data_IF_872001319885
#
_entry.id   IF_872001319885
#
_cell.length_a   1.000
_cell.length_b   1.000
_cell.length_c   1.000
_cell.angle_alpha   90.00
_cell.angle_beta   90.00
_cell.angle_gamma   90.00
#
_symmetry.space_group_name_H-M   'P 1'
#
loop_
_entity.id
_entity.type
_entity.pdbx_description
1 polymer ?
#
# COMPACT_ATOMS: atom_id res chain seq x y z
N UNK A 1 -2.43 -21.45 16.99
CA UNK A 1 -3.67 -21.99 17.96
C UNK A 1 -4.00 -20.72 18.68
N UNK A 2 -5.25 -20.10 18.61
CA UNK A 2 -5.61 -19.35 18.84
C UNK A 2 -7.07 -19.52 19.77
N UNK A 3 -6.70 -19.31 21.28
CA UNK A 3 -7.95 -19.70 21.93
C UNK A 3 -9.30 -18.61 21.86
N UNK A 4 -10.28 -18.90 22.74
CA UNK A 4 -11.59 -18.12 22.98
C UNK A 4 -10.73 -17.24 23.73
N UNK A 5 -11.78 -16.14 24.54
CA UNK A 5 -11.51 -14.92 25.39
C UNK A 5 -11.88 -15.48 27.05
N UNK A 6 -12.24 -16.79 26.95
CA UNK A 6 -12.98 -17.70 27.67
C UNK A 6 -12.54 -19.03 28.24
N UNK A 7 -11.10 -18.71 27.25
CA UNK A 7 -10.12 -20.59 26.98
C UNK A 7 -11.68 -21.54 27.52
N UNK A 8 -12.27 -21.40 26.54
CA UNK A 8 -13.12 -22.67 26.73
C UNK A 8 -12.96 -23.61 25.50
N UNK A 9 -12.37 -22.89 24.46
CA UNK A 9 -12.54 -23.14 22.90
C UNK A 9 -10.79 -22.91 22.37
N UNK A 10 -10.38 -24.01 21.48
CA UNK A 10 -9.09 -23.58 20.89
C UNK A 10 -9.58 -23.41 19.60
N UNK A 11 -9.19 -22.00 18.52
CA UNK A 11 -9.29 -22.33 17.22
C UNK A 11 -7.77 -23.05 16.30
N UNK A 12 -8.57 -23.96 15.93
CA UNK A 12 -7.53 -25.02 15.18
C UNK A 12 -7.97 -24.83 13.64
N UNK A 13 -6.43 -24.31 13.02
CA UNK A 13 -6.54 -24.36 11.52
C UNK A 13 -5.18 -25.71 11.20
N UNK A 14 -6.02 -26.36 10.19
CA UNK A 14 -5.18 -27.44 9.83
C UNK A 14 -5.33 -27.74 7.95
N UNK A 15 -3.95 -28.07 8.00
CA UNK A 15 -3.51 -28.46 6.54
C UNK A 15 -2.92 -29.74 6.30
N UNK A 16 -3.52 -30.12 4.92
CA UNK A 16 -2.79 -31.16 4.35
C UNK A 16 -2.12 -30.86 3.36
N UNK A 17 -1.21 -32.07 2.87
CA UNK A 17 -0.13 -32.11 2.04
C UNK A 17 -0.09 -33.19 1.01
N UNK A 18 0.34 -32.96 -0.17
CA UNK A 18 0.50 -34.20 -0.90
C UNK A 18 2.05 -34.91 -0.71
N UNK A 19 2.25 -35.92 -1.24
CA UNK A 19 3.53 -36.79 -1.20
C UNK A 19 4.94 -36.10 -1.53
N UNK A 20 4.41 -34.93 -2.13
CA UNK A 20 5.74 -33.72 -2.25
C UNK A 20 5.52 -32.81 -1.32
N UNK A 21 5.27 -32.59 -0.57
CA UNK A 21 4.75 -31.45 0.59
C UNK A 21 4.48 -30.25 0.34
N UNK A 22 3.56 -30.51 -0.85
CA UNK A 22 2.77 -29.01 -1.05
C UNK A 22 1.23 -29.18 -0.56
N UNK A 23 1.02 -27.83 -0.22
CA UNK A 23 -0.01 -27.79 0.46
C UNK A 23 -1.46 -27.79 -0.72
N UNK A 24 -1.83 -28.91 -0.15
CA UNK A 24 -3.47 -29.29 -1.45
C UNK A 24 -4.69 -29.06 -0.34
N UNK A 25 -4.71 -28.98 0.95
CA UNK A 25 -5.56 -28.48 1.56
C UNK A 25 -5.55 -27.69 2.68
N UNK A 26 -6.47 -26.09 2.57
CA UNK A 26 -6.68 -25.40 3.78
C UNK A 26 -7.68 -25.46 4.61
N UNK A 27 -7.57 -25.95 5.85
CA UNK A 27 -9.06 -26.23 6.01
C UNK A 27 -9.81 -25.02 7.24
N UNK A 28 -10.80 -24.90 6.61
CA UNK A 28 -11.57 -23.43 6.91
C UNK A 28 -11.30 -23.36 9.28
N UNK A 29 -10.73 -22.60 9.74
CA UNK A 29 -10.55 -22.95 11.43
C UNK A 29 -11.86 -22.88 11.77
N UNK A 30 -11.78 -23.87 13.03
CA UNK A 30 -12.84 -24.16 14.00
C UNK A 30 -12.10 -24.66 15.47
N UNK A 31 -13.46 -24.33 15.85
CA UNK A 31 -13.11 -24.09 17.59
C UNK A 31 -13.56 -25.52 17.94
N UNK A 32 -12.74 -26.19 18.79
CA UNK A 32 -12.26 -27.76 19.71
C UNK A 32 -12.35 -27.32 21.27
N UNK A 33 -13.45 -28.14 22.14
CA UNK A 33 -13.14 -27.91 22.99
C UNK A 33 -12.24 -29.25 24.33
N UNK A 34 -11.87 -30.18 23.05
CA UNK A 34 -11.43 -31.42 23.62
C UNK A 34 -10.07 -31.38 23.15
N UNK A 35 -9.36 -30.01 23.33
CA UNK A 35 -7.53 -30.15 23.15
C UNK A 35 -6.93 -30.05 24.72
N UNK A 36 -6.77 -31.60 25.17
CA UNK A 36 -5.58 -31.46 26.46
C UNK A 36 -4.64 -31.20 26.35
N UNK A 37 -3.85 -31.48 24.97
CA UNK A 37 -2.01 -31.86 24.78
C UNK A 37 -2.01 -30.69 23.51
N UNK A 38 -1.17 -29.47 24.04
CA UNK A 38 -0.44 -29.12 23.07
C UNK A 38 0.33 -29.89 22.01
N UNK A 39 0.05 -29.75 20.67
CA UNK A 39 0.67 -30.15 19.68
C UNK A 39 0.38 -31.50 19.10
N UNK A 40 -0.56 -32.10 19.32
CA UNK A 40 -1.08 -33.38 18.69
C UNK A 40 -2.59 -33.34 18.51
N UNK A 41 -2.53 -32.15 16.71
CA UNK A 41 -3.77 -32.71 15.97
C UNK A 41 -3.93 -33.97 15.32
N UNK A 42 -5.48 -34.41 15.45
CA UNK A 42 -5.95 -35.68 15.36
C UNK A 42 -6.68 -35.37 13.69
N UNK A 43 -5.77 -35.60 12.58
CA UNK A 43 -6.53 -35.37 11.47
C UNK A 43 -7.90 -35.66 11.08
N UNK A 44 -8.57 -37.01 11.61
CA UNK A 44 -9.93 -37.15 11.64
C UNK A 44 -11.23 -36.81 12.20
N UNK A 45 -10.99 -35.82 12.64
CA UNK A 45 -12.06 -35.14 12.76
C UNK A 45 -12.69 -33.74 11.72
N UNK A 46 -13.82 -33.94 11.10
CA UNK A 46 -14.11 -32.88 10.21
C UNK A 46 -14.92 -32.19 10.82
N UNK A 47 -14.67 -31.00 11.27
CA UNK A 47 -15.97 -30.75 11.43
C UNK A 47 -17.28 -29.65 11.95
N UNK A 48 -17.81 -30.97 12.76
CA UNK A 48 -19.07 -31.14 12.63
C UNK A 48 -19.86 -29.44 12.82
N UNK A 49 -19.25 -28.39 13.46
CA UNK A 49 -19.48 -27.26 13.18
C UNK A 49 -20.36 -26.70 11.54
N UNK A 50 -19.58 -27.14 10.65
CA UNK A 50 -20.29 -26.77 9.15
C UNK A 50 -21.34 -27.45 8.81
N UNK A 51 -21.93 -27.86 9.42
CA UNK A 51 -23.56 -29.24 8.66
C UNK A 51 -23.02 -29.95 7.77
N UNK A 52 -24.04 -29.04 6.63
CA UNK A 52 -23.99 -30.10 5.58
C UNK A 52 -22.69 -29.85 4.68
N UNK A 53 -21.78 -28.87 4.93
CA UNK A 53 -20.47 -28.79 4.32
C UNK A 53 -19.62 -28.83 5.10
N UNK A 54 -19.43 -29.99 5.99
CA UNK A 54 -17.97 -30.28 6.55
C UNK A 54 -17.25 -31.52 6.03
N UNK A 55 -17.90 -31.57 4.70
CA UNK A 55 -16.77 -32.45 4.46
C UNK A 55 -16.13 -31.67 2.82
N UNK A 56 -16.47 -30.36 3.10
CA UNK A 56 -16.21 -28.90 2.03
C UNK A 56 -15.05 -27.98 2.81
N UNK A 57 -15.52 -28.32 3.77
CA UNK A 57 -14.96 -27.11 4.79
C UNK A 57 -13.37 -26.66 4.97
N UNK A 58 -12.72 -26.80 3.00
CA UNK A 58 -11.68 -26.57 3.32
C UNK A 58 -11.08 -25.94 1.50
N UNK A 59 -10.21 -24.88 1.36
CA UNK A 59 -9.66 -24.80 0.31
C UNK A 59 -8.54 -25.49 -0.27
N UNK A 60 -9.30 -26.23 -1.96
CA UNK A 60 -7.92 -27.11 -2.09
C UNK A 60 -7.44 -26.40 -3.05
N UNK A 61 -6.61 -26.96 -3.48
CA UNK A 61 -5.48 -26.73 -4.43
C UNK A 61 -4.45 -27.85 -5.24
N UNK A 62 -5.12 -27.84 -6.12
CA UNK A 62 -4.28 -28.38 -7.58
C UNK A 62 -2.82 -28.13 -8.23
N UNK A 63 -2.01 -28.76 -9.02
CA UNK A 63 -0.81 -28.09 -9.05
C UNK A 63 -0.74 -28.87 -10.26
N UNK A 64 0.15 -28.10 -11.31
CA UNK A 64 0.37 -28.71 -12.71
C UNK A 64 0.99 -29.79 -12.55
N UNK A 65 0.92 -30.80 -13.90
CA UNK A 65 1.62 -31.93 -13.98
C UNK A 65 3.55 -31.87 -13.98
N UNK A 66 4.02 -30.33 -14.30
CA UNK A 66 5.66 -29.83 -14.81
C UNK A 66 5.94 -30.14 -13.38
N UNK A 67 7.71 -30.33 -13.44
CA UNK A 67 8.14 -30.37 -12.14
C UNK A 67 8.33 -29.48 -11.30
N UNK A 68 7.55 -27.78 -11.77
CA UNK A 68 8.02 -26.62 -11.13
C UNK A 68 6.75 -26.75 -9.88
N UNK A 69 5.75 -27.45 -10.31
CA UNK A 69 4.97 -27.57 -8.83
C UNK A 69 4.01 -26.28 -8.85
N UNK A 70 3.82 -25.36 -9.74
CA UNK A 70 2.81 -24.67 -9.93
C UNK A 70 1.64 -24.99 -9.16
N UNK A 71 0.69 -23.90 -8.67
CA UNK A 71 -0.42 -24.15 -8.54
C UNK A 71 -1.55 -23.84 -10.13
N UNK A 72 -2.18 -25.02 -10.07
CA UNK A 72 -3.47 -24.81 -11.32
C UNK A 72 -4.48 -24.74 -11.62
N UNK A 73 -5.07 -24.81 -9.96
CA UNK A 73 -6.25 -24.55 -9.60
C UNK A 73 -6.62 -24.29 -8.11
N UNK A 74 -7.58 -23.60 -7.69
CA UNK A 74 -7.57 -23.42 -6.16
C UNK A 74 -9.45 -23.56 -6.34
N UNK A 75 -9.75 -24.50 -5.76
CA UNK A 75 -11.17 -24.30 -5.06
C UNK A 75 -11.17 -23.59 -4.06
N UNK A 76 -12.36 -23.07 -3.69
CA UNK A 76 -12.75 -22.19 -2.34
C UNK A 76 -13.14 -22.91 -0.89
N UNK A 77 -12.88 -23.02 0.05
CA UNK A 77 -14.21 -23.80 1.04
C UNK A 77 -15.57 -23.37 0.15
N UNK A 78 -16.48 -24.97 0.46
CA UNK A 78 -17.96 -24.62 0.60
C UNK A 78 -18.41 -25.97 -0.46
N UNK A 79 -19.40 -26.43 -0.39
CA UNK A 79 -20.24 -27.76 -0.73
C UNK A 79 -20.66 -27.31 -2.66
N UNK A 80 -20.98 -25.88 -2.76
CA UNK A 80 -21.18 -25.51 -3.92
C UNK A 80 -20.09 -25.52 -4.49
N UNK A 81 -18.93 -25.06 -4.56
CA UNK A 81 -17.50 -24.56 -4.92
C UNK A 81 -17.16 -25.94 -5.42
N UNK A 82 -17.04 -26.56 -4.54
CA UNK A 82 -16.47 -28.41 -4.65
C UNK A 82 -17.29 -29.41 -5.39
N UNK A 83 -18.67 -29.12 -5.40
CA UNK A 83 -19.73 -30.06 -6.00
C UNK A 83 -19.32 -29.29 -7.47
N UNK A 84 -19.86 -28.62 -7.74
CA UNK A 84 -19.89 -27.78 -9.07
C UNK A 84 -18.54 -27.76 -9.75
N UNK A 85 -17.66 -28.12 -9.46
CA UNK A 85 -16.07 -27.95 -9.80
C UNK A 85 -15.65 -26.96 -10.14
N UNK A 86 -16.16 -25.52 -9.50
CA UNK A 86 -15.80 -24.15 -9.44
C UNK A 86 -14.53 -24.14 -8.99
N UNK A 87 -13.93 -22.69 -9.38
CA UNK A 87 -12.48 -22.51 -8.77
C UNK A 87 -11.57 -21.61 -10.02
N UNK A 88 -10.91 -20.40 -9.14
CA UNK A 88 -9.41 -19.93 -9.79
C UNK A 88 -9.04 -20.92 -10.37
N UNK A 89 -8.75 -21.45 -11.87
CA UNK A 89 -7.92 -21.79 -13.25
C UNK A 89 -6.74 -20.84 -13.47
N UNK A 90 -5.62 -21.23 -12.68
CA UNK A 90 -4.44 -20.99 -13.68
C UNK A 90 -3.29 -21.78 -14.76
N UNK A 91 -3.06 -21.37 -15.85
CA UNK A 91 -2.51 -22.29 -16.77
C UNK A 91 -1.83 -21.44 -17.10
N UNK A 92 -0.52 -22.05 -17.66
CA UNK A 92 1.06 -21.45 -17.65
C UNK A 92 1.42 -21.76 -19.17
N UNK A 93 1.84 -20.99 -19.80
CA UNK A 93 2.06 -21.27 -21.47
C UNK A 93 3.91 -20.09 -21.54
N UNK A 94 3.62 -19.75 -22.97
CA UNK A 94 4.81 -19.65 -23.23
C UNK A 94 3.53 -18.55 -24.32
N UNK A 95 4.04 -16.84 -25.01
CA UNK A 95 3.51 -16.25 -25.93
C UNK A 95 3.57 -17.20 -27.44
N UNK A 96 2.82 -17.02 -28.73
CA UNK A 96 2.43 -17.01 -29.73
C UNK A 96 3.20 -15.93 -30.59
N UNK A 97 3.44 -16.29 -31.91
CA UNK A 97 3.49 -15.56 -32.84
C UNK A 97 2.84 -14.61 -32.83
N UNK A 98 3.14 -13.05 -33.47
CA UNK A 98 2.34 -11.94 -33.51
C UNK A 98 1.56 -11.74 -32.00
N UNK A 99 1.40 -12.73 -30.99
CA UNK A 99 0.48 -12.21 -29.96
C UNK A 99 0.65 -11.30 -28.97
N UNK A 100 2.39 -10.56 -28.64
CA UNK A 100 2.20 -9.24 -27.98
C UNK A 100 3.11 -8.64 -28.64
N UNK A 101 2.64 -7.21 -28.63
CA UNK A 101 3.60 -6.29 -30.11
C UNK A 101 4.97 -6.34 -28.51
N UNK A 102 6.18 -5.58 -29.37
CA UNK A 102 6.93 -5.12 -29.03
C UNK A 102 7.01 -3.65 -29.33
N UNK A 103 6.86 -2.87 -28.22
CA UNK A 103 7.24 -1.75 -27.79
C UNK A 103 8.39 -1.57 -27.06
N UNK A 104 9.20 -0.43 -26.75
CA UNK A 104 10.25 -0.31 -26.65
C UNK A 104 10.64 1.32 -26.65
N UNK A 105 11.23 1.65 -24.95
CA UNK A 105 11.21 2.87 -24.79
C UNK A 105 12.53 3.31 -25.11
N UNK A 106 12.63 4.60 -25.62
CA UNK A 106 14.19 4.94 -26.33
C UNK A 106 14.77 5.75 -25.11
N UNK A 107 16.09 6.29 -25.19
CA UNK A 107 17.31 6.65 -23.88
C UNK A 107 16.39 7.82 -23.80
N UNK A 108 15.59 8.88 -24.78
CA UNK A 108 14.93 10.22 -24.92
C UNK A 108 13.59 9.99 -24.27
N UNK A 109 13.12 9.00 -24.29
CA UNK A 109 11.96 8.65 -23.38
C UNK A 109 10.86 8.71 -24.70
N UNK A 110 11.29 8.46 -25.98
CA UNK A 110 10.36 8.07 -26.73
C UNK A 110 10.26 6.76 -27.08
N UNK A 111 8.40 6.90 -27.22
CA UNK A 111 7.87 4.84 -27.56
C UNK A 111 8.30 4.82 -28.94
N UNK A 112 8.71 3.41 -29.02
CA UNK A 112 8.50 3.23 -30.66
C UNK A 112 8.01 1.90 -30.71
N UNK A 113 7.64 1.41 -31.68
CA UNK A 113 7.10 -0.19 -31.62
C UNK A 113 7.92 -0.45 -32.84
N UNK A 114 8.78 -1.68 -32.27
CA UNK A 114 9.66 -2.72 -33.08
C UNK A 114 8.96 -4.17 -33.59
N UNK A 115 7.39 -4.37 -34.27
CA UNK A 115 6.91 -4.83 -34.47
C UNK A 115 6.23 -6.35 -33.00
N UNK A 116 6.77 -7.43 -33.36
CA UNK A 116 6.14 -8.28 -32.16
C UNK A 116 7.09 -9.11 -31.48
N UNK A 117 6.94 -9.74 -30.05
CA UNK A 117 7.99 -10.42 -29.53
C UNK A 117 7.79 -12.32 -30.28
N UNK A 118 8.67 -12.58 -30.69
CA UNK A 118 9.11 -13.84 -31.26
C UNK A 118 8.06 -14.92 -30.54
N UNK A 119 7.88 -15.96 -30.93
CA UNK A 119 7.12 -17.13 -30.33
C UNK A 119 8.06 -17.69 -29.51
N UNK A 120 7.71 -17.45 -27.66
CA UNK A 120 8.29 -18.74 -26.50
C UNK A 120 9.34 -17.24 -26.08
N UNK A 121 9.44 -16.54 -26.42
CA UNK A 121 9.69 -15.31 -25.79
C UNK A 121 9.56 -14.53 -24.39
N UNK A 122 8.23 -14.86 -24.00
CA UNK A 122 7.29 -14.41 -23.06
C UNK A 122 6.95 -15.53 -22.42
N UNK A 123 7.11 -15.58 -20.92
CA UNK A 123 6.10 -16.54 -20.41
C UNK A 123 4.60 -15.92 -20.26
N UNK A 124 3.60 -16.55 -20.15
CA UNK A 124 1.84 -16.70 -20.46
C UNK A 124 1.54 -17.15 -19.13
N UNK A 125 0.81 -16.24 -18.36
CA UNK A 125 -0.28 -16.77 -17.32
C UNK A 125 -1.73 -16.89 -17.64
N UNK A 126 -2.52 -17.41 -17.57
CA UNK A 126 -3.45 -17.14 -17.82
C UNK A 126 -4.41 -17.51 -16.71
N UNK A 127 -5.51 -16.70 -15.75
CA UNK A 127 -6.61 -16.85 -14.84
C UNK A 127 -7.37 -16.56 -15.00
N UNK A 128 -8.27 -17.58 -14.92
CA UNK A 128 -9.94 -17.97 -14.94
C UNK A 128 -10.15 -18.04 -13.58
N UNK A 129 -11.49 -16.88 -13.05
CA UNK A 129 -11.55 -16.81 -11.88
C UNK A 129 -13.21 -17.57 -12.09
N UNK A 130 -13.44 -17.29 -10.89
CA UNK A 130 -15.44 -18.88 -10.72
C UNK A 130 -16.78 -18.09 -11.42
N UNK A 131 -16.49 -16.78 -11.85
CA UNK A 131 -17.22 -16.28 -12.89
C UNK A 131 -17.12 -16.59 -14.04
N UNK A 132 -15.95 -16.99 -14.75
CA UNK A 132 -15.27 -17.07 -15.93
C UNK A 132 -14.50 -16.19 -16.66
N UNK A 133 -14.31 -15.13 -15.75
CA UNK A 133 -13.55 -14.15 -16.35
C UNK A 133 -12.10 -13.85 -16.11
N UNK A 134 -11.17 -13.77 -16.87
CA UNK A 134 -10.14 -13.99 -17.59
C UNK A 134 -8.43 -13.14 -17.49
N UNK A 135 -8.06 -13.53 -16.65
CA UNK A 135 -7.06 -12.13 -17.52
C UNK A 135 -5.37 -12.67 -17.50
N UNK A 136 -5.09 -12.49 -18.63
CA UNK A 136 -4.09 -13.28 -19.31
C UNK A 136 -2.77 -11.96 -19.04
N UNK A 137 -1.79 -12.59 -18.53
CA UNK A 137 -0.25 -11.80 -17.80
C UNK A 137 0.62 -12.15 -19.19
N UNK A 138 1.65 -11.40 -19.54
CA UNK A 138 3.18 -11.76 -19.87
C UNK A 138 3.78 -11.34 -19.41
N UNK A 139 5.08 -11.78 -19.45
CA UNK A 139 6.30 -11.51 -17.94
C UNK A 139 7.64 -12.16 -19.21
N UNK A 140 8.55 -11.07 -19.26
CA UNK A 140 9.82 -11.05 -19.75
C UNK A 140 10.51 -12.34 -18.93
N UNK A 141 11.77 -12.84 -19.28
CA UNK A 141 13.03 -13.99 -18.69
C UNK A 141 13.32 -12.89 -17.16
N UNK A 142 12.93 -11.50 -17.27
CA UNK A 142 13.55 -10.89 -15.56
C UNK A 142 11.97 -11.20 -15.08
N UNK A 143 11.06 -11.50 -15.01
CA UNK A 143 9.92 -11.55 -14.39
C UNK A 143 9.34 -10.21 -14.69
N UNK A 144 9.56 -9.46 -15.55
CA UNK A 144 9.15 -8.01 -15.09
C UNK A 144 7.75 -8.38 -16.48
N UNK A 145 6.83 -7.53 -16.46
CA UNK A 145 5.15 -7.69 -16.77
C UNK A 145 5.29 -6.74 -18.08
N UNK A 146 5.30 -7.91 -19.23
CA UNK A 146 4.86 -6.43 -20.63
C UNK A 146 3.91 -6.31 -20.74
N UNK A 147 2.82 -7.00 -20.74
CA UNK A 147 1.63 -6.80 -21.24
C UNK A 147 0.36 -7.36 -20.23
N UNK A 148 -0.73 -7.04 -19.63
CA UNK A 148 -1.89 -7.66 -19.04
C UNK A 148 -3.09 -7.54 -20.04
N UNK A 149 -3.96 -8.27 -19.85
CA UNK A 149 -5.02 -8.47 -20.54
C UNK A 149 -6.36 -8.79 -19.85
N UNK A 150 -7.31 -8.56 -19.48
CA UNK A 150 -8.16 -8.42 -19.28
C UNK A 150 -9.06 -8.93 -20.61
N UNK A 151 -9.83 -10.42 -20.09
CA UNK A 151 -10.72 -11.16 -21.85
C UNK A 151 -11.91 -11.59 -21.19
N UNK A 152 -13.28 -11.13 -21.85
CA UNK A 152 -14.44 -10.88 -21.52
C UNK A 152 -14.70 -10.99 -22.82
N UNK A 153 -16.57 -11.40 -22.98
CA UNK A 153 -17.44 -11.32 -23.59
C UNK A 153 -17.33 -9.87 -25.07
N UNK A 154 -17.14 -8.67 -24.36
CA UNK A 154 -17.08 -7.88 -25.10
C UNK A 154 -15.74 -7.64 -25.78
N UNK A 155 -14.78 -8.62 -25.63
CA UNK A 155 -13.34 -8.37 -26.12
C UNK A 155 -12.10 -8.75 -25.41
N UNK A 156 -11.11 -8.15 -25.56
CA UNK A 156 -9.61 -8.70 -25.26
C UNK A 156 -9.55 -6.50 -24.97
N UNK A 157 -8.75 -6.39 -23.74
CA UNK A 157 -8.97 -5.35 -23.02
C UNK A 157 -6.64 -5.59 -22.69
N UNK A 158 -5.83 -4.54 -23.27
CA UNK A 158 -4.66 -4.87 -23.31
C UNK A 158 -4.14 -3.62 -22.54
N UNK A 159 -3.46 -4.34 -21.14
CA UNK A 159 -2.40 -2.94 -20.95
C UNK A 159 -1.23 -3.37 -21.39
N UNK A 160 -0.18 -2.50 -21.70
CA UNK A 160 0.72 -2.52 -22.15
C UNK A 160 1.93 -1.65 -20.84
N UNK A 161 3.01 -2.18 -20.04
CA UNK A 161 4.02 -1.47 -19.53
C UNK A 161 5.25 -1.97 -20.28
N UNK A 162 5.96 -0.79 -20.60
CA UNK A 162 6.91 -0.41 -21.32
C UNK A 162 8.08 -0.41 -20.44
N UNK A 163 9.36 -0.82 -20.31
CA UNK A 163 10.40 -0.96 -19.44
C UNK A 163 11.72 -0.69 -20.45
N UNK A 164 12.12 0.73 -19.76
CA UNK A 164 13.99 0.73 -20.10
C UNK A 164 15.02 -0.28 -20.06
N UNK A 165 16.24 0.19 -20.69
CA UNK A 165 16.93 -0.92 -20.24
C UNK A 165 17.84 -1.40 -18.57
N UNK A 166 17.01 -0.82 -18.13
CA UNK A 166 17.61 -0.84 -16.53
C UNK A 166 16.43 -1.44 -15.77
N UNK A 167 15.21 -1.37 -16.36
CA UNK A 167 14.00 -2.33 -16.00
C UNK A 167 13.45 -1.37 -14.96
N UNK A 168 13.19 0.22 -15.46
CA UNK A 168 12.38 1.10 -15.05
C UNK A 168 11.17 1.10 -16.12
N UNK A 169 10.20 1.69 -15.22
CA UNK A 169 8.51 1.95 -16.14
C UNK A 169 8.83 3.03 -16.60
N UNK A 170 8.51 2.68 -18.31
CA UNK A 170 8.39 4.27 -19.33
C UNK A 170 7.24 5.01 -19.28
N UNK A 171 6.32 3.88 -19.65
CA UNK A 171 5.24 4.00 -20.17
C UNK A 171 4.02 2.64 -19.67
N UNK A 172 3.01 3.08 -19.41
CA UNK A 172 1.70 2.42 -19.11
C UNK A 172 0.83 2.96 -20.24
N UNK A 173 0.42 1.93 -20.93
CA UNK A 173 -0.68 2.26 -22.04
C UNK A 173 -1.84 1.56 -21.63
N UNK A 174 -2.45 2.49 -21.57
CA UNK A 174 -4.36 1.86 -21.37
C UNK A 174 -4.97 1.25 -22.40
N UNK A 175 -5.97 0.03 -22.12
CA UNK A 175 -6.36 -0.44 -23.34
C UNK A 175 -7.33 0.30 -24.43
N UNK A 176 -7.80 1.15 -24.12
CA UNK A 176 -8.11 2.18 -25.03
C UNK A 176 -7.22 3.00 -25.65
N UNK A 177 -5.84 3.45 -25.48
CA UNK A 177 -4.47 3.57 -26.06
C UNK A 177 -3.89 2.38 -26.83
N UNK A 178 -4.16 1.36 -26.11
CA UNK A 178 -3.65 0.19 -27.71
C UNK A 178 -4.90 0.48 -28.82
N UNK A 179 -5.92 0.26 -28.80
CA UNK A 179 -6.68 0.04 -29.43
C UNK A 179 -6.41 1.24 -30.53
N UNK A 180 -6.51 2.62 -30.35
CA UNK A 180 -6.28 3.64 -30.48
C UNK A 180 -5.26 4.18 -31.76
N UNK A 181 -4.06 3.07 -30.99
CA UNK A 181 -2.24 3.34 -31.70
C UNK A 181 -2.30 2.57 -32.99
N UNK A 182 -3.28 1.55 -33.33
CA UNK A 182 -3.09 0.40 -33.79
C UNK A 182 -2.00 -0.13 -34.05
N UNK A 183 -1.29 -0.48 -35.74
CA UNK A 183 -0.05 -0.53 -35.88
C UNK A 183 1.22 0.59 -35.56
N UNK A 184 0.95 1.86 -35.11
CA UNK A 184 1.94 2.54 -35.00
C UNK A 184 1.97 3.41 -33.78
N UNK A 185 2.73 4.51 -33.96
CA UNK A 185 2.78 5.12 -32.55
C UNK A 185 2.22 6.95 -32.67
N UNK A 186 1.24 6.82 -32.07
CA UNK A 186 1.06 8.77 -32.24
C UNK A 186 1.00 9.30 -31.01
N UNK A 187 1.34 10.39 -31.15
CA UNK A 187 1.77 11.27 -29.68
C UNK A 187 0.67 11.65 -28.98
N UNK A 188 -0.14 12.52 -29.76
CA UNK A 188 -1.93 12.93 -29.34
C UNK A 188 -3.07 11.56 -28.77
N UNK A 189 -2.57 10.44 -28.92
CA UNK A 189 -2.91 9.31 -28.87
C UNK A 189 -2.07 8.90 -27.05
N UNK A 190 -0.60 8.60 -27.22
CA UNK A 190 -0.08 8.62 -26.26
C UNK A 190 -0.10 9.34 -25.10
N UNK A 191 -0.74 10.95 -25.29
CA UNK A 191 -1.01 12.47 -24.31
C UNK A 191 -2.25 11.89 -23.72
N UNK A 192 -3.39 11.24 -24.74
CA UNK A 192 -4.68 11.10 -24.05
C UNK A 192 -4.47 10.03 -23.03
N UNK A 193 -3.98 8.63 -23.57
CA UNK A 193 -4.70 7.11 -23.14
C UNK A 193 -3.11 6.82 -22.28
N UNK A 194 -1.88 7.51 -22.80
CA UNK A 194 -0.68 6.43 -21.48
C UNK A 194 0.03 7.00 -20.59
N UNK A 195 0.35 6.49 -19.66
CA UNK A 195 1.27 7.41 -18.43
C UNK A 195 2.58 7.02 -19.22
N UNK A 196 3.17 8.17 -18.74
CA UNK A 196 4.95 8.38 -19.04
C UNK A 196 5.51 8.49 -17.80
N UNK A 197 6.99 7.95 -17.86
CA UNK A 197 7.65 8.22 -16.71
C UNK A 197 9.26 8.73 -16.86
N UNK A 198 9.82 9.34 -16.50
CA UNK A 198 10.95 10.57 -17.08
C UNK A 198 11.95 10.34 -15.75
N UNK A 199 12.98 9.56 -15.71
CA UNK A 199 14.00 9.73 -14.67
C UNK A 199 14.97 10.32 -15.09
N UNK A 200 15.75 10.76 -13.96
CA UNK A 200 17.46 11.56 -14.47
C UNK A 200 18.29 10.71 -14.02
N UNK A 201 19.37 10.45 -14.69
CA UNK A 201 20.85 10.24 -14.35
C UNK A 201 21.17 9.15 -13.24
N UNK A 202 21.00 9.39 -12.14
CA UNK A 202 20.58 8.65 -11.09
C UNK A 202 19.32 7.67 -10.54
N UNK A 203 18.77 7.88 -11.78
CA UNK A 203 17.53 6.94 -11.56
C UNK A 203 15.89 7.25 -10.70
N UNK A 204 16.23 8.35 -10.57
CA UNK A 204 14.72 9.15 -9.72
C UNK A 204 13.81 9.24 -10.82
N UNK A 205 12.76 9.51 -10.59
CA UNK A 205 11.64 9.82 -11.08
C UNK A 205 11.54 11.70 -11.01
N UNK A 206 11.54 12.30 -12.49
CA UNK A 206 11.35 13.26 -12.05
C UNK A 206 10.39 13.85 -12.71
N UNK A 207 9.83 13.29 -13.93
CA UNK A 207 8.24 13.99 -14.08
C UNK A 207 7.65 12.37 -14.98
N UNK A 208 6.26 12.78 -13.82
CA UNK A 208 5.18 11.43 -14.74
C UNK A 208 4.32 12.07 -14.88
N UNK A 209 3.55 11.68 -16.56
CA UNK A 209 2.51 12.25 -17.05
C UNK A 209 1.36 11.16 -16.96
N UNK A 210 0.50 12.26 -16.55
CA UNK A 210 -1.01 11.15 -16.71
C UNK A 210 -1.73 11.72 -17.88
N UNK A 211 -3.06 10.40 -18.17
CA UNK A 211 -3.13 10.59 -19.33
C UNK A 211 -4.53 11.56 -19.16
N UNK A 212 -4.18 12.46 -20.09
CA UNK A 212 -5.08 13.69 -20.66
C UNK A 212 -4.87 14.81 -19.68
N UNK A 213 -3.81 14.68 -18.45
CA UNK A 213 -3.84 15.65 -17.39
C UNK A 213 -2.02 16.26 -17.99
N UNK A 214 -1.87 17.16 -17.31
CA UNK A 214 -0.05 17.56 -17.26
C UNK A 214 0.80 17.07 -16.54
N UNK A 215 1.78 17.01 -17.06
CA UNK A 215 2.89 16.46 -16.38
C UNK A 215 2.89 16.75 -14.75
N UNK A 216 3.41 15.74 -13.72
CA UNK A 216 3.87 15.76 -12.32
C UNK A 216 5.50 16.04 -12.09
N UNK A 217 5.90 17.15 -11.88
CA UNK A 217 7.31 17.57 -11.25
C UNK A 217 7.57 17.35 -10.26
N UNK A 218 9.29 16.57 -9.92
CA UNK A 218 10.13 16.06 -8.89
C UNK A 218 11.07 16.80 -8.91
N UNK A 219 11.51 17.46 -7.72
CA UNK A 219 12.80 18.02 -7.30
C UNK A 219 13.34 17.22 -6.03
N UNK A 220 14.61 17.13 -6.26
CA UNK A 220 15.59 16.37 -4.92
C UNK A 220 16.63 16.89 -4.77
N UNK A 221 17.26 17.06 -3.56
CA UNK A 221 18.29 17.51 -2.80
C UNK A 221 19.76 17.14 -2.98
N UNK A 222 20.58 17.09 -2.60
CA UNK A 222 21.90 16.46 -2.53
C UNK A 222 21.71 15.06 -1.50
N UNK A 223 20.87 14.88 -1.08
CA UNK A 223 20.71 13.45 0.16
C UNK A 223 19.60 13.04 -1.41
N UNK A 224 19.54 12.59 -2.13
CA UNK A 224 17.97 12.00 -2.94
C UNK A 224 16.57 11.91 -2.18
N UNK A 225 16.33 13.21 -1.32
CA UNK A 225 15.05 13.59 -0.96
C UNK A 225 14.60 14.21 -1.77
N UNK A 226 13.02 13.99 -1.60
CA UNK A 226 12.37 14.94 -2.94
C UNK A 226 11.83 15.99 -1.52
N UNK A 227 12.06 17.34 -2.39
CA UNK A 227 12.17 18.46 -1.59
C UNK A 227 10.95 19.53 -2.26
N UNK A 228 10.55 19.29 -3.71
CA UNK A 228 9.61 19.95 -3.90
C UNK A 228 8.92 18.99 -5.22
N UNK A 229 7.57 19.17 -5.80
CA UNK A 229 6.76 18.42 -6.36
C UNK A 229 6.07 19.70 -6.71
N UNK A 230 5.29 19.36 -8.15
CA UNK A 230 4.08 20.25 -9.15
C UNK A 230 3.32 19.59 -9.70
N UNK A 231 2.22 19.82 -9.52
CA UNK A 231 0.93 19.26 -10.50
C UNK A 231 0.59 20.00 -11.63
N UNK A 232 -0.21 19.80 -12.63
CA UNK A 232 -0.60 20.71 -13.66
C UNK A 232 -1.21 22.13 -13.15
N UNK A 233 -2.01 22.05 -12.70
CA UNK A 233 -2.83 22.69 -11.26
C UNK A 233 -2.24 24.11 -11.02
N UNK A 234 -0.99 23.43 -10.09
CA UNK A 234 -0.35 24.14 -9.36
C UNK A 234 0.75 25.13 -10.36
N UNK A 235 1.17 24.79 -11.46
CA UNK A 235 1.76 24.78 -12.39
C UNK A 235 1.08 26.66 -12.97
N UNK A 236 -0.33 26.37 -12.87
CA UNK A 236 -1.31 27.69 -13.50
C UNK A 236 -0.96 28.67 -12.59
N UNK A 237 -0.74 29.03 -11.65
CA UNK A 237 -0.40 29.81 -10.64
C UNK A 237 0.84 29.94 -9.89
N UNK A 238 2.33 28.89 -10.31
CA UNK A 238 3.40 28.85 -10.16
C UNK A 238 3.59 28.60 -8.31
N UNK A 239 2.75 27.44 -8.07
CA UNK A 239 3.06 26.70 -7.03
C UNK A 239 3.62 25.42 -7.08
N UNK A 240 4.15 24.87 -5.58
CA UNK A 240 5.39 24.21 -5.33
C UNK A 240 4.60 23.57 -4.09
N UNK A 241 4.60 21.82 -4.25
CA UNK A 241 4.71 21.28 -3.17
C UNK A 241 6.10 21.86 -2.09
N UNK A 242 6.35 21.50 -1.40
CA UNK A 242 7.81 21.91 -0.52
C UNK A 242 7.62 20.63 0.69
N UNK A 243 8.54 19.94 0.85
CA UNK A 243 8.99 19.22 2.13
C UNK A 243 10.30 19.28 2.76
N UNK A 244 10.68 19.84 3.71
CA UNK A 244 11.68 20.09 4.96
C UNK A 244 11.85 19.16 5.76
N UNK A 245 12.84 18.79 5.91
CA UNK A 245 13.73 17.80 6.77
C UNK A 245 14.60 18.22 7.75
N UNK A 246 14.78 17.24 8.81
CA UNK A 246 15.74 17.40 9.71
C UNK A 246 16.85 16.22 9.50
N UNK A 247 17.74 16.55 10.44
CA UNK A 247 19.54 16.18 10.16
C UNK A 247 19.38 14.73 9.84
N UNK A 248 18.18 13.73 10.41
CA UNK A 248 17.65 12.62 10.03
C UNK A 248 17.14 11.93 9.49
N UNK A 249 16.92 13.06 8.53
CA UNK A 249 16.35 13.00 6.71
C UNK A 249 14.44 12.41 7.15
N UNK A 250 13.96 12.92 8.39
CA UNK A 250 12.66 13.01 8.66
C UNK A 250 12.08 14.28 8.10
N UNK A 251 10.60 14.20 7.73
CA UNK A 251 10.02 15.31 7.42
C UNK A 251 10.10 16.36 8.45
N UNK A 252 9.49 17.55 8.64
CA UNK A 252 9.13 18.28 9.68
C UNK A 252 8.52 19.78 9.42
N UNK A 253 8.35 19.61 7.86
CA UNK A 253 7.22 20.88 7.34
C UNK A 253 6.91 20.74 5.97
N UNK A 254 5.67 20.90 5.51
CA UNK A 254 5.09 20.48 4.20
C UNK A 254 4.08 21.34 3.99
N UNK A 255 4.17 21.86 2.91
CA UNK A 255 3.13 23.07 2.33
C UNK A 255 3.29 23.23 1.23
N UNK A 256 2.68 24.45 0.50
CA UNK A 256 2.89 25.07 -0.44
C UNK A 256 4.21 26.19 -0.56
N UNK A 257 4.81 26.97 -1.50
CA UNK A 257 5.43 27.59 -1.66
C UNK A 257 5.30 28.39 -3.36
N UNK A 258 5.23 29.46 -3.59
CA UNK A 258 5.21 30.27 -4.76
C UNK A 258 6.45 30.60 -5.13
N UNK A 259 7.11 29.57 -6.47
CA UNK A 259 8.08 30.10 -6.98
C UNK A 259 8.11 30.08 -8.43
N UNK A 260 7.38 31.14 -9.09
CA UNK A 260 6.78 31.67 -10.39
C UNK A 260 8.21 32.34 -10.86
N UNK A 261 8.05 31.48 -12.41
CA UNK A 261 9.19 31.62 -13.23
C UNK A 261 10.18 30.86 -13.58
N UNK A 262 10.85 29.96 -12.36
CA UNK A 262 11.39 29.21 -12.45
C UNK A 262 11.12 27.92 -13.00
N UNK A 263 12.18 26.97 -13.49
CA UNK A 263 11.51 25.77 -14.66
C UNK A 263 12.07 24.43 -13.59
N UNK A 264 11.49 23.36 -13.49
CA UNK A 264 11.76 22.19 -12.75
C UNK A 264 13.67 22.37 -12.75
N UNK A 265 14.57 22.15 -13.80
CA UNK A 265 15.94 21.82 -13.58
C UNK A 265 16.27 22.88 -13.37
N UNK A 266 15.93 24.15 -13.38
CA UNK A 266 16.57 25.53 -12.12
C UNK A 266 16.62 25.05 -10.83
N UNK A 267 15.44 24.50 -10.60
CA UNK A 267 15.02 24.69 -9.34
C UNK A 267 15.69 23.02 -8.60
N UNK A 268 15.81 22.32 -9.52
CA UNK A 268 17.01 20.83 -9.30
C UNK A 268 18.45 21.46 -9.51
N UNK A 269 18.68 22.16 -10.22
CA UNK A 269 20.27 22.69 -9.57
C UNK A 269 20.52 23.37 -8.50
N UNK A 270 19.39 24.50 -7.72
CA UNK A 270 19.83 24.93 -6.88
C UNK A 270 19.49 23.97 -5.70
N UNK A 271 18.61 22.40 -5.47
CA UNK A 271 18.91 21.68 -4.74
C UNK A 271 19.46 21.18 -4.50
N UNK A 272 19.97 20.64 -5.55
CA UNK A 272 21.75 19.85 -5.27
C UNK A 272 22.65 20.18 -4.68
N UNK A 273 22.92 21.83 -4.72
CA UNK A 273 24.01 22.09 -4.16
C UNK A 273 23.33 22.42 -2.73
N UNK A 274 22.66 21.76 -2.07
CA UNK A 274 22.45 22.01 -0.88
C UNK A 274 21.99 20.69 0.09
N UNK A 275 22.41 20.67 0.91
CA UNK A 275 22.17 19.74 1.84
C UNK A 275 21.32 20.45 3.07
N UNK A 276 20.19 20.44 2.86
CA UNK A 276 18.72 20.95 3.70
C UNK A 276 18.30 21.94 2.90
N UNK A 277 18.13 22.04 1.61
CA UNK A 277 17.25 22.87 0.82
C UNK A 277 16.08 23.62 1.35
N UNK A 278 16.07 24.58 1.17
CA UNK A 278 14.79 25.53 1.80
C UNK A 278 14.31 26.95 0.64
N UNK A 279 12.80 26.47 0.16
CA UNK A 279 12.91 27.42 -0.78
C UNK A 279 12.53 28.52 -0.93
N UNK A 280 12.95 29.66 -2.04
CA UNK A 280 13.21 30.87 -1.41
C UNK A 280 11.69 31.28 -1.58
N UNK A 281 11.18 30.85 -2.06
CA UNK A 281 9.40 31.76 -2.38
C UNK A 281 8.60 32.21 -0.81
N UNK A 282 7.50 32.82 -0.89
CA UNK A 282 6.39 32.61 -0.03
C UNK A 282 6.15 31.28 0.32
N UNK A 283 6.23 30.58 1.63
CA UNK A 283 5.40 29.30 1.89
C UNK A 283 4.63 29.20 2.46
N UNK A 284 3.54 28.76 2.69
CA UNK A 284 2.47 28.52 3.06
C UNK A 284 2.33 27.08 3.65
N UNK A 285 2.70 26.74 5.07
CA UNK A 285 2.65 25.35 5.86
C UNK A 285 0.71 25.03 5.70
N UNK A 286 0.99 23.60 5.41
CA UNK A 286 -0.57 22.78 6.07
C UNK A 286 0.07 22.04 6.92
N UNK A 287 1.66 21.78 7.51
CA UNK A 287 1.44 20.33 8.32
C UNK A 287 2.99 20.38 8.91
N UNK A 288 3.22 20.29 10.25
CA UNK A 288 4.17 20.47 11.19
C UNK A 288 4.52 19.20 11.89
N UNK A 289 5.72 18.66 11.81
CA UNK A 289 5.87 17.56 12.29
C UNK A 289 7.10 17.22 13.49
N UNK A 290 6.82 17.12 14.81
CA UNK A 290 7.82 17.40 15.67
C UNK A 290 8.09 15.68 16.03
N UNK A 291 9.18 15.76 16.45
CA UNK A 291 10.07 14.65 17.09
C UNK A 291 10.91 14.39 18.28
N UNK A 292 10.98 13.28 18.41
CA UNK A 292 12.21 13.10 19.84
C UNK A 292 11.94 13.79 20.98
N UNK A 293 10.92 14.78 21.00
CA UNK A 293 10.97 15.35 22.39
C UNK A 293 9.64 15.89 22.29
N UNK A 294 8.51 15.94 23.85
CA UNK A 294 7.23 16.35 23.91
C UNK A 294 7.47 17.96 24.73
N UNK A 295 8.41 18.62 24.76
CA UNK A 295 8.73 19.95 24.65
C UNK A 295 8.37 20.65 23.13
N UNK A 296 7.25 21.81 22.84
CA UNK A 296 7.19 22.37 22.04
C UNK A 296 8.44 22.98 21.80
N UNK A 297 8.36 22.93 19.90
CA UNK A 297 9.63 23.72 19.19
C UNK A 297 9.09 25.05 18.89
N UNK A 298 7.60 25.80 19.83
CA UNK A 298 6.88 27.33 19.50
C UNK A 298 6.13 27.21 17.62
N UNK A 299 6.56 26.61 17.32
CA UNK A 299 5.70 25.79 15.42
C UNK A 299 4.62 24.90 16.23
N UNK A 300 4.99 23.91 16.54
CA UNK A 300 3.89 22.85 17.47
C UNK A 300 4.31 22.84 18.70
N UNK A 301 2.88 22.93 19.43
CA UNK A 301 2.88 23.03 21.04
C UNK A 301 1.81 21.26 21.39
N UNK A 302 2.70 20.30 21.46
CA UNK A 302 2.30 19.16 22.23
C UNK A 302 0.92 19.37 23.18
N UNK A 303 -0.38 18.78 22.94
CA UNK A 303 -0.71 18.41 23.87
C UNK A 303 -0.53 17.82 25.32
N UNK A 304 -0.59 17.95 26.69
CA UNK A 304 -0.34 17.51 27.92
C UNK A 304 -0.92 16.18 28.05
N UNK A 305 -0.03 15.20 28.71
CA UNK A 305 -0.30 14.00 28.71
C UNK A 305 -1.13 14.00 29.81
N UNK A 306 -2.72 13.46 29.45
CA UNK A 306 -4.02 12.91 30.62
C UNK A 306 -3.58 11.95 31.56
N UNK A 307 -3.22 12.02 32.77
CA UNK A 307 -3.25 10.15 33.46
C UNK A 307 -4.33 10.32 34.08
N UNK A 308 -5.73 11.26 33.85
CA UNK A 308 -6.82 10.92 35.11
C UNK A 308 -7.53 9.62 34.59
N UNK A 309 -7.24 8.83 33.23
CA UNK A 309 -7.96 7.79 33.00
C UNK A 309 -7.89 6.21 34.16
N UNK A 310 -6.62 6.68 34.82
CA UNK A 310 -6.80 5.78 36.09
C UNK A 310 -5.36 4.55 35.36
N UNK A 311 -5.28 4.74 34.27
CA UNK A 311 -4.77 3.33 33.44
C UNK A 311 -3.27 4.11 33.24
N UNK A 312 -2.66 4.67 33.90
CA UNK A 312 -0.98 5.14 34.14
C UNK A 312 0.01 4.63 33.98
N UNK A 313 0.39 3.55 32.91
CA UNK A 313 1.99 3.61 32.97
C UNK A 313 1.93 4.88 32.60
N UNK A 314 3.56 5.31 33.34
CA UNK A 314 3.40 6.95 33.10
C UNK A 314 4.34 6.60 31.59
N UNK A 315 4.20 7.71 30.79
CA UNK A 315 4.89 7.74 29.74
C UNK A 315 6.78 7.83 29.67
N UNK A 316 7.09 7.36 28.71
CA UNK A 316 8.78 7.65 28.83
C UNK A 316 9.14 8.77 27.94
N UNK A 317 9.93 9.61 28.93
CA UNK A 317 10.24 11.23 28.67
C UNK A 317 11.07 11.12 27.56
N UNK A 318 11.61 10.55 27.42
CA UNK A 318 13.04 10.08 26.28
C UNK A 318 11.86 9.52 24.81
N UNK A 319 12.04 10.13 23.62
CA UNK A 319 10.87 10.04 22.35
C UNK A 319 11.78 10.10 21.57
N UNK A 320 13.29 9.52 21.76
CA UNK A 320 14.22 9.39 20.44
C UNK A 320 14.11 8.55 19.64
N UNK A 321 13.59 9.18 18.05
CA UNK A 321 13.40 8.54 17.13
C UNK A 321 11.43 7.87 16.68
N UNK A 322 11.39 9.07 17.47
CA UNK A 322 9.80 8.66 17.33
C UNK A 322 9.13 10.11 16.85
N UNK A 323 7.87 10.06 16.45
CA UNK A 323 6.61 11.07 15.92
C UNK A 323 6.57 11.64 17.49
N UNK A 324 6.76 12.48 18.07
CA UNK A 324 5.44 13.09 19.07
C UNK A 324 4.56 14.20 19.27
N UNK A 325 4.71 14.54 17.96
CA UNK A 325 3.35 15.48 17.77
C UNK A 325 3.08 15.79 16.01
N UNK A 326 1.98 15.80 15.39
CA UNK A 326 1.88 16.46 14.02
C UNK A 326 0.86 17.43 14.46
N UNK A 327 0.98 18.56 13.64
CA UNK A 327 0.17 20.21 13.56
C UNK A 327 -0.27 20.02 12.13
N UNK A 328 -1.68 19.76 12.31
CA UNK A 328 -2.15 19.80 10.32
C UNK A 328 -3.10 20.82 9.79
N UNK A 329 -2.95 21.76 9.35
CA UNK A 329 -3.78 22.85 8.59
C UNK A 329 -5.43 22.11 8.39
N UNK A 330 -6.62 22.60 9.14
CA UNK A 330 -7.77 22.18 8.41
C UNK A 330 -8.46 22.92 6.86
N UNK A 331 -8.73 21.69 6.19
CA UNK A 331 -8.97 22.61 4.53
C UNK A 331 -9.89 23.36 5.12
N UNK A 332 -9.72 24.53 3.82
CA UNK A 332 -11.05 25.42 3.77
C UNK A 332 -10.93 26.55 5.12
N UNK A 333 -10.11 26.28 6.05
CA UNK A 333 -9.83 27.29 7.13
C UNK A 333 -8.77 27.39 7.60
N UNK A 334 -8.23 28.31 8.42
CA UNK A 334 -7.17 29.11 9.09
C UNK A 334 -6.36 28.05 10.32
N UNK A 335 -7.61 27.02 10.62
CA UNK A 335 -7.46 25.95 12.21
C UNK A 335 -6.29 25.38 11.59
N UNK A 336 -6.09 24.90 12.55
CA UNK A 336 -5.06 23.83 12.69
C UNK A 336 -5.33 22.71 14.01
N UNK A 337 -5.04 21.54 13.77
CA UNK A 337 -5.34 20.55 14.50
C UNK A 337 -4.31 19.80 14.86
N UNK A 338 -3.78 19.72 16.23
CA UNK A 338 -2.28 19.28 16.86
C UNK A 338 -2.65 17.80 17.56
N UNK A 339 -1.98 16.71 17.01
CA UNK A 339 -2.33 15.51 17.45
C UNK A 339 -0.60 15.03 17.74
N UNK A 340 -0.93 14.84 19.67
CA UNK A 340 0.39 14.15 20.79
C UNK A 340 0.17 12.44 20.64
N UNK A 341 1.84 12.08 21.01
CA UNK A 341 1.64 10.35 20.96
C UNK A 341 2.47 10.30 22.24
N UNK A 342 1.81 9.97 23.06
CA UNK A 342 3.03 9.16 24.13
C UNK A 342 3.19 8.13 23.91
N UNK A 343 4.69 7.49 24.38
CA UNK A 343 5.07 6.11 24.35
C UNK A 343 5.53 5.66 25.96
N UNK A 344 5.58 4.40 25.96
CA UNK A 344 6.27 3.91 27.15
C UNK A 344 7.52 3.69 26.68
N UNK A 345 8.04 2.94 27.72
CA UNK A 345 9.74 2.53 27.55
C UNK A 345 10.55 1.77 26.44
N UNK A 346 9.41 0.52 26.25
CA UNK A 346 9.08 -0.14 25.04
C UNK A 346 8.66 0.55 23.66
N UNK A 347 8.56 1.70 23.66
CA UNK A 347 7.78 2.36 22.53
C UNK A 347 6.66 1.83 21.74
N UNK A 348 5.49 1.77 22.78
CA UNK A 348 4.40 1.16 22.22
C UNK A 348 3.38 2.81 22.74
N UNK A 349 2.79 2.45 21.61
CA UNK A 349 2.01 4.15 21.64
C UNK A 349 0.71 3.73 23.18
N UNK A 350 0.93 5.22 24.09
CA UNK A 350 0.08 4.82 25.63
C UNK A 350 -1.13 5.75 25.37
N UNK A 351 -0.65 6.81 24.61
CA UNK A 351 -1.61 7.84 24.68
C UNK A 351 -1.97 8.17 23.38
N UNK A 352 -2.95 8.78 22.50
CA UNK A 352 -3.46 10.00 21.52
C UNK A 352 -3.91 11.04 22.00
N UNK A 353 -3.84 12.24 21.64
CA UNK A 353 -4.68 13.50 21.98
C UNK A 353 -4.55 14.45 21.14
N UNK A 354 -5.48 14.61 20.63
CA UNK A 354 -5.92 15.55 19.34
C UNK A 354 -7.23 16.89 19.74
N UNK A 355 -7.30 17.98 19.40
CA UNK A 355 -8.59 18.58 18.91
C UNK A 355 -9.18 17.96 18.30
N UNK A 356 -10.36 18.28 18.29
CA UNK A 356 -11.43 17.55 17.54
C UNK A 356 -12.65 18.94 17.13
N UNK A 357 -13.17 18.27 15.90
CA UNK A 357 -14.08 18.68 14.91
C UNK A 357 -15.35 19.66 15.67
N UNK A 358 -15.38 19.08 17.02
CA UNK A 358 -16.48 19.66 18.26
C UNK A 358 -16.04 20.84 18.70
N UNK A 359 -14.85 21.07 18.71
CA UNK A 359 -14.11 22.45 19.33
C UNK A 359 -13.75 21.87 20.94
N UNK A 360 -13.62 20.37 21.06
CA UNK A 360 -12.88 20.24 22.25
C UNK A 360 -11.94 18.80 22.08
N UNK A 361 -11.42 17.97 22.96
CA UNK A 361 -10.20 17.12 22.77
C UNK A 361 -10.73 15.82 22.46
N UNK A 362 -10.52 15.37 21.92
CA UNK A 362 -10.29 13.50 21.47
C UNK A 362 -9.23 12.85 22.48
N UNK A 363 -9.37 12.09 22.81
CA UNK A 363 -8.12 11.30 23.28
C UNK A 363 -8.52 9.57 23.27
N UNK A 364 -7.29 8.99 22.98
CA UNK A 364 -7.12 7.88 22.93
C UNK A 364 -6.46 6.83 24.25
N UNK A 365 -6.69 6.31 24.76
CA UNK A 365 -5.87 5.39 25.55
C UNK A 365 -5.65 4.16 25.33
N UNK A 366 -4.27 3.79 25.60
CA UNK A 366 -3.74 2.05 24.89
C UNK A 366 -3.04 1.77 26.37
N UNK A 367 -3.38 0.18 26.59
CA UNK A 367 -2.29 -0.60 27.30
C UNK A 367 -2.15 -2.13 26.79
N UNK A 368 -1.47 -2.58 27.13
CA UNK A 368 -0.82 -3.67 26.38
C UNK A 368 0.01 -4.98 27.24
N UNK A 369 -0.19 -6.05 26.66
CA UNK A 369 1.03 -6.76 27.86
C UNK A 369 2.52 -6.69 27.39
N UNK A 370 2.93 -8.17 27.99
CA UNK A 370 4.47 -7.96 27.55
C UNK A 370 4.62 -8.24 26.59
N UNK A 371 4.22 -9.25 25.49
CA UNK A 371 4.56 -9.47 23.84
C UNK A 371 3.88 -8.19 23.37
N UNK A 372 3.63 -7.50 23.76
CA UNK A 372 2.99 -5.49 23.23
C UNK A 372 1.60 -6.28 22.25
N UNK A 373 0.94 -7.02 22.61
CA UNK A 373 -0.92 -6.81 22.06
C UNK A 373 -1.59 -6.14 23.17
N UNK A 374 -2.36 -5.65 22.32
CA UNK A 374 -3.36 -4.65 22.72
C UNK A 374 -4.37 -5.15 23.79
N UNK A 375 -4.36 -5.26 25.20
CA UNK A 375 -5.11 -5.36 26.01
C UNK A 375 -6.24 -4.93 26.33
N UNK A 376 -6.09 -3.61 26.16
CA UNK A 376 -7.24 -2.26 26.42
C UNK A 376 -7.08 -1.25 25.08
N UNK A 377 -8.08 -0.82 25.09
CA UNK A 377 -8.20 0.59 24.37
C UNK A 377 -9.67 1.76 25.34
N UNK A 378 -9.15 2.65 25.50
CA UNK A 378 -10.22 3.99 25.65
C UNK A 378 -9.88 4.73 24.73
N UNK A 379 -11.68 5.30 24.18
CA UNK A 379 -11.74 6.49 23.30
C UNK A 379 -12.49 7.24 24.07
N UNK A 380 -12.19 8.52 24.43
CA UNK A 380 -12.89 9.99 24.99
C UNK A 380 -13.12 10.76 24.29
N UNK A 381 -14.13 11.34 23.61
CA UNK A 381 -14.08 12.57 22.71
C UNK A 381 -15.08 13.42 23.79
N UNK A 382 -14.51 15.03 24.04
CA UNK A 382 -14.91 16.25 24.34
C UNK A 382 -15.70 17.02 23.73
N UNK A 383 -16.73 17.56 24.11
CA UNK A 383 -17.26 18.56 22.67
C UNK A 383 -16.69 20.01 23.19
N UNK A 384 -17.24 20.77 22.55
CA UNK A 384 -16.83 22.52 22.78
C UNK A 384 -17.21 22.85 24.05
N UNK A 385 -18.51 21.72 25.13
CA UNK A 385 -19.49 22.19 26.25
C UNK A 385 -18.71 21.71 27.15
N UNK A 386 -17.83 20.64 26.88
CA UNK A 386 -17.48 19.52 27.80
C UNK A 386 -17.83 18.44 28.31
N UNK A 387 -18.96 18.29 27.52
CA UNK A 387 -19.86 16.80 27.29
C UNK A 387 -18.76 15.75 26.96
N UNK A 388 -18.21 14.47 27.82
CA UNK A 388 -17.30 13.37 26.98
C UNK A 388 -18.38 12.20 27.19
N UNK A 389 -17.93 11.79 25.55
CA UNK A 389 -18.60 10.44 24.85
C UNK A 389 -17.33 9.74 25.17
N UNK A 390 -17.43 8.55 25.88
CA UNK A 390 -16.24 7.51 25.94
C UNK A 390 -16.85 6.01 25.20
N UNK A 391 -16.16 5.73 24.99
CA UNK A 391 -16.11 3.79 24.04
C UNK A 391 -14.72 3.27 25.10
N UNK A 392 -15.22 1.75 25.59
CA UNK A 392 -13.96 1.31 26.07
C UNK A 392 -13.97 -0.31 25.45
N UNK A 393 -12.98 -0.70 25.12
CA UNK A 393 -12.91 -2.00 24.90
C UNK A 393 -12.09 -2.50 25.07
N UNK A 394 -12.03 -4.23 25.97
CA UNK A 394 -10.92 -4.89 26.28
C UNK A 394 -10.70 -6.74 25.14
N UNK A 395 -9.26 -7.09 25.02
CA UNK A 395 -8.70 -7.63 24.51
C UNK A 395 -8.51 -9.06 25.80
N UNK A 396 -9.29 -9.83 25.32
CA UNK A 396 -8.16 -11.15 26.23
C UNK A 396 -7.48 -12.23 24.98
N UNK A 397 -6.30 -12.27 25.30
CA UNK A 397 -5.81 -13.65 24.75
C UNK A 397 -5.37 -14.68 25.70
N UNK A 398 -5.46 -16.01 24.72
CA UNK A 398 -5.36 -17.10 25.52
C UNK A 398 -3.34 -16.91 25.98
N UNK A 399 -3.10 -17.68 27.23
CA UNK A 399 -1.65 -17.82 27.28
C UNK A 399 -0.82 -19.10 26.39
#
# INVERSE_FOLDING_TARGET
MFGTPDNAYDFISSYSYDYRGRLCREYVPFSDVDYTVRGAYRSSRSPDCFGTDKNYAYTAYSYEAAPWGRVAKVTKAGAQSHQSGSGVVTTYGLNGEGEVRLFRAMRDGTLVVDGYYGAGKLQKTMVVDEAGDTVVSYTDNRGVEVMSAAVSADGRLETYSVHDDYGRLRWVISPEGVKRLGDGVDAAVLSSYAYRYDYDVLGRLVEKRLPGDGAVYYVYDGRDRLVLSQDGEQRKSGRWDYILYDRQNRPVEEGEVVLSGKSREELQSEAWDSVGYVPSGTREAYRYTLYDSYEGNGTVAPHAFDDSSGYSNAYHALATGRLTAVKERVLDSDDWVTTTYYYDAEGQLLQEVSENSLGGISRRDLSYDMPGRLLWSRECHTDGLGEEHVLEWSTGYDM
#
